data_IF_036287220697
#
_entry.id   IF_036287220697
#
_cell.length_a   1.000
_cell.length_b   1.000
_cell.length_c   1.000
_cell.angle_alpha   90.00
_cell.angle_beta   90.00
_cell.angle_gamma   90.00
#
_symmetry.space_group_name_H-M   'P 1'
#
loop_
_entity.id
_entity.type
_entity.pdbx_description
1 polymer ?
#
# COMPACT_ATOMS: atom_id res chain seq x y z
N UNK A 1 -23.79 -7.55 16.42
CA UNK A 1 -22.92 -6.21 16.86
C UNK A 1 -21.87 -6.43 16.87
N UNK A 2 -20.87 -6.76 15.58
CA UNK A 2 -19.67 -6.44 15.56
C UNK A 2 -18.86 -5.16 15.57
N UNK A 3 -18.88 -4.98 16.37
CA UNK A 3 -17.86 -3.59 16.68
C UNK A 3 -16.78 -3.54 15.39
N UNK A 4 -17.17 -2.78 15.21
CA UNK A 4 -16.87 -1.92 13.41
C UNK A 4 -15.65 -0.96 13.94
N UNK A 5 -14.73 -1.39 14.97
CA UNK A 5 -13.48 -1.05 15.28
C UNK A 5 -12.45 -0.43 14.25
N UNK A 6 -12.33 0.53 13.56
CA UNK A 6 -12.02 1.56 12.71
C UNK A 6 -10.45 0.98 12.81
N UNK A 7 -10.44 -0.09 11.72
CA UNK A 7 -9.07 -0.63 11.64
C UNK A 7 -8.04 0.52 10.76
N UNK A 8 -7.63 1.38 11.58
CA UNK A 8 -6.81 2.20 11.12
C UNK A 8 -5.22 1.72 11.70
N UNK A 9 -4.08 1.83 10.51
CA UNK A 9 -2.90 1.62 10.95
C UNK A 9 -2.49 2.75 11.70
N UNK A 10 -1.72 2.98 12.60
CA UNK A 10 -0.94 4.03 12.95
C UNK A 10 -0.11 4.26 11.50
N UNK A 11 -0.20 6.02 11.36
CA UNK A 11 -0.04 6.54 10.13
C UNK A 11 2.15 6.14 10.08
N UNK A 12 2.55 5.56 9.15
CA UNK A 12 3.60 5.24 9.05
C UNK A 12 4.82 6.70 9.42
N UNK A 13 5.50 6.65 10.30
CA UNK A 13 6.50 7.64 10.38
C UNK A 13 6.39 8.53 9.29
N UNK A 14 6.95 9.85 9.09
CA UNK A 14 7.05 10.65 8.12
C UNK A 14 9.13 10.55 7.34
N UNK A 15 8.38 9.64 6.64
CA UNK A 15 9.71 9.30 5.87
C UNK A 15 11.00 9.88 4.95
N UNK A 16 12.18 10.42 5.62
CA UNK A 16 13.30 11.56 4.68
C UNK A 16 13.12 10.81 3.42
N UNK A 17 13.66 11.71 2.74
CA UNK A 17 13.85 11.29 1.26
C UNK A 17 15.13 10.37 1.30
N UNK A 18 15.84 10.53 1.86
CA UNK A 18 17.37 10.24 1.85
C UNK A 18 17.54 8.94 2.84
N UNK A 19 16.01 8.50 3.60
CA UNK A 19 16.29 6.97 4.45
C UNK A 19 14.97 6.08 3.45
N UNK A 20 14.36 6.58 2.32
CA UNK A 20 13.73 5.73 1.77
C UNK A 20 13.89 3.99 1.72
N UNK A 21 13.44 2.89 1.51
CA UNK A 21 13.99 1.32 1.52
C UNK A 21 14.69 1.40 0.21
N UNK A 22 15.29 0.28 0.18
CA UNK A 22 16.17 0.41 -0.87
C UNK A 22 15.67 -0.90 -1.85
N UNK A 23 14.39 -1.32 -1.50
CA UNK A 23 13.54 -3.00 -1.95
C UNK A 23 12.47 -2.46 -1.72
N UNK A 24 12.03 -2.45 -2.90
CA UNK A 24 10.47 -2.63 -3.02
C UNK A 24 9.28 -4.09 -3.71
N UNK A 25 8.67 -4.57 -3.10
CA UNK A 25 8.10 -5.83 -3.54
C UNK A 25 6.67 -5.10 -3.96
N UNK A 26 6.56 -5.59 -5.48
CA UNK A 26 5.41 -5.12 -6.07
C UNK A 26 4.16 -6.40 -5.86
N UNK A 27 3.67 -6.50 -4.43
CA UNK A 27 2.35 -7.69 -4.86
C UNK A 27 1.46 -7.74 -5.24
N UNK A 28 1.79 -8.47 -7.01
CA UNK A 28 0.59 -8.06 -7.86
C UNK A 28 -0.07 -9.43 -7.76
N UNK A 29 -1.62 -9.57 -8.04
CA UNK A 29 -2.33 -10.41 -7.83
C UNK A 29 -2.41 -10.82 -6.12
N UNK A 30 -1.99 -9.91 -5.15
CA UNK A 30 -2.57 -10.39 -3.78
C UNK A 30 -3.75 -11.25 -2.64
N UNK A 31 -4.53 -10.73 -4.06
CA UNK A 31 -5.95 -11.05 -3.62
C UNK A 31 -6.27 -12.57 -3.78
N UNK A 32 -4.94 -13.04 -4.68
CA UNK A 32 -5.01 -14.76 -4.61
C UNK A 32 -4.25 -15.57 -3.20
N UNK A 33 -4.79 -15.80 -2.75
CA UNK A 33 -3.85 -16.66 -0.95
C UNK A 33 -2.88 -16.82 -0.82
N UNK A 34 -2.16 -17.59 -2.26
CA UNK A 34 -0.85 -18.09 -2.54
C UNK A 34 0.01 -16.79 -2.55
N UNK A 35 -0.47 -15.90 -2.81
CA UNK A 35 0.34 -14.78 -3.17
C UNK A 35 0.48 -13.81 -2.23
N UNK A 36 -0.03 -13.66 -1.87
CA UNK A 36 -0.37 -12.90 -0.41
C UNK A 36 0.20 -13.42 0.56
N UNK A 37 0.30 -15.28 1.04
CA UNK A 37 1.36 -16.02 2.01
C UNK A 37 3.03 -15.57 1.41
N UNK A 38 3.00 -15.60 0.19
CA UNK A 38 4.34 -15.04 -0.19
C UNK A 38 4.74 -13.87 0.35
N UNK A 39 3.90 -13.05 -0.08
CA UNK A 39 3.82 -12.03 0.67
C UNK A 39 4.07 -11.56 2.02
N UNK A 40 3.83 -12.14 2.70
CA UNK A 40 3.85 -11.86 4.16
C UNK A 40 5.59 -13.13 4.42
N UNK A 41 5.95 -13.79 4.05
CA UNK A 41 6.95 -14.85 3.66
C UNK A 41 8.20 -13.85 3.47
N UNK A 42 7.89 -13.06 2.17
CA UNK A 42 9.06 -12.13 1.62
C UNK A 42 9.35 -11.09 2.58
N UNK A 43 8.24 -9.95 3.04
CA UNK A 43 8.55 -9.33 4.56
C UNK A 43 9.27 -10.26 5.53
N UNK A 44 9.21 -11.16 6.03
CA UNK A 44 9.60 -11.84 7.26
C UNK A 44 11.33 -12.38 7.02
N UNK A 45 11.34 -12.35 5.72
CA UNK A 45 12.76 -12.42 4.81
C UNK A 45 13.12 -11.10 4.61
N UNK A 46 12.45 -10.04 5.33
CA UNK A 46 13.38 -8.61 5.19
C UNK A 46 13.24 -7.84 4.18
N UNK A 47 11.81 -7.45 3.20
CA UNK A 47 11.30 -6.82 2.64
C UNK A 47 10.65 -5.86 3.36
N UNK A 48 11.72 -4.64 2.96
CA UNK A 48 10.93 -3.37 3.75
C UNK A 48 9.57 -2.52 3.38
N UNK A 49 9.15 -2.67 2.10
CA UNK A 49 8.57 -1.67 1.65
C UNK A 49 7.77 -3.16 0.03
N UNK A 50 6.43 -3.23 1.05
CA UNK A 50 5.37 -3.63 -0.30
C UNK A 50 4.55 -2.84 -0.81
N UNK A 51 4.19 -3.37 -2.20
CA UNK A 51 3.50 -2.09 -3.50
C UNK A 51 2.07 -2.91 -3.46
N UNK A 52 0.91 -2.48 -3.21
CA UNK A 52 -0.58 -3.74 -3.17
C UNK A 52 -1.09 -3.41 -4.49
N UNK A 53 -0.68 -4.71 -5.82
CA UNK A 53 -1.27 -4.04 -7.08
C UNK A 53 -2.15 -4.98 -7.19
N UNK A 54 -3.51 -5.04 -7.62
CA UNK A 54 -4.35 -6.31 -8.62
C UNK A 54 -5.41 -5.03 -9.19
N UNK A 55 -5.23 -5.53 -10.44
CA UNK A 55 -5.89 -4.19 -11.46
C UNK A 55 -7.22 -5.50 -11.93
N UNK A 56 -7.05 -6.57 -11.40
CA UNK A 56 -8.56 -7.44 -11.89
C UNK A 56 -9.89 -7.26 -11.65
N UNK A 57 -9.30 -7.32 -9.69
CA UNK A 57 -10.15 -7.54 -9.04
C UNK A 57 -11.11 -6.24 -8.89
N UNK A 58 -12.53 -5.92 -8.12
CA UNK A 58 -13.43 -5.19 -8.03
C UNK A 58 -12.43 -4.05 -6.65
N UNK A 59 -13.63 -3.18 -6.40
CA UNK A 59 -13.00 -2.07 -5.34
C UNK A 59 -13.32 -2.75 -4.21
N UNK A 60 -13.96 -4.12 -4.17
CA UNK A 60 -14.27 -3.89 -2.35
C UNK A 60 -13.35 -5.19 -2.14
N UNK A 61 -13.54 -6.19 -3.18
CA UNK A 61 -12.48 -7.26 -3.11
C UNK A 61 -10.96 -6.72 -2.70
N UNK A 62 -10.11 -5.88 -3.77
CA UNK A 62 -9.29 -5.63 -3.19
C UNK A 62 -9.20 -4.96 -1.96
N UNK A 63 -10.06 -3.77 -1.41
CA UNK A 63 -10.20 -3.24 -0.16
C UNK A 63 -10.36 -3.83 1.40
N UNK A 64 -11.21 -5.27 1.19
CA UNK A 64 -10.87 -6.00 2.13
C UNK A 64 -9.85 -6.97 2.31
N UNK A 65 -9.07 -7.56 0.79
CA UNK A 65 -7.91 -8.46 1.01
C UNK A 65 -6.86 -7.22 1.35
N UNK A 66 -6.37 -6.10 0.79
CA UNK A 66 -5.56 -5.03 1.33
C UNK A 66 -5.55 -4.74 2.74
N UNK A 67 -6.33 -4.40 3.45
CA UNK A 67 -7.15 -4.79 4.57
C UNK A 67 -6.33 -5.87 5.98
N UNK A 68 -6.75 -7.11 5.30
CA UNK A 68 -6.09 -8.35 5.75
C UNK A 68 -5.02 -8.53 5.48
N UNK A 69 -4.39 -8.15 4.39
CA UNK A 69 -2.79 -8.52 4.00
C UNK A 69 -2.06 -7.47 4.93
N UNK A 70 -2.70 -6.00 5.12
CA UNK A 70 -1.65 -5.18 5.68
C UNK A 70 -1.45 -6.02 7.15
N UNK A 71 -3.02 -6.20 7.86
CA UNK A 71 -2.93 -6.65 8.88
C UNK A 71 -1.79 -7.77 9.94
N UNK A 72 -1.90 -8.61 8.35
CA UNK A 72 -0.73 -9.84 8.45
C UNK A 72 0.80 -9.63 8.01
N UNK A 73 1.28 -8.38 7.47
CA UNK A 73 1.90 -7.47 7.09
C UNK A 73 2.76 -6.90 8.50
N UNK A 74 2.01 -6.14 8.96
CA UNK A 74 2.61 -5.85 10.56
C UNK A 74 2.65 -6.39 11.51
N UNK A 75 2.39 -7.94 11.75
CA UNK A 75 2.34 -8.54 12.73
C UNK A 75 4.05 -9.30 11.91
N UNK A 76 4.19 -9.62 11.07
CA UNK A 76 5.05 -10.22 10.31
C UNK A 76 6.15 -9.47 10.53
N UNK A 77 6.49 -7.95 10.59
CA UNK A 77 7.51 -6.86 10.56
C UNK A 77 7.12 -5.95 10.81
N UNK A 78 7.75 -4.90 12.03
CA UNK A 78 7.33 -3.81 12.50
C UNK A 78 8.00 -2.75 11.34
N UNK A 79 7.39 -2.00 11.03
CA UNK A 79 7.54 -0.62 10.33
C UNK A 79 7.99 -1.26 8.70
N UNK A 80 6.99 -1.94 8.19
CA UNK A 80 6.96 -2.37 6.39
C UNK A 80 6.23 -1.06 6.39
N UNK A 81 6.99 -0.30 4.98
CA UNK A 81 6.18 0.43 4.33
C UNK A 81 5.23 -0.05 3.60
N UNK A 82 4.07 0.33 3.38
CA UNK A 82 3.03 0.20 2.68
C UNK A 82 2.61 0.97 1.60
N UNK A 83 2.30 0.46 0.11
CA UNK A 83 1.12 1.71 -0.62
C UNK A 83 0.18 1.10 -1.53
N UNK A 84 -0.65 1.63 -2.01
CA UNK A 84 -1.94 0.94 -2.67
C UNK A 84 -0.97 1.53 -4.16
N UNK A 85 -1.29 0.56 -5.03
CA UNK A 85 -1.49 0.65 -6.12
C UNK A 85 -2.86 1.67 -7.31
N UNK A 86 -3.00 2.86 -7.20
CA UNK A 86 -4.12 3.92 -8.17
C UNK A 86 -4.85 3.55 -7.16
N UNK A 87 -5.68 3.10 -6.43
CA UNK A 87 -6.72 3.30 -5.66
C UNK A 87 -6.87 3.94 -4.84
N UNK A 88 -7.15 5.39 -4.66
CA UNK A 88 -6.71 6.53 -3.79
C UNK A 88 -7.41 6.39 -2.66
N UNK A 89 -8.95 5.76 -2.62
CA UNK A 89 -9.73 5.73 -1.56
C UNK A 89 -9.19 4.44 -0.59
N UNK A 90 -8.49 3.66 -1.22
CA UNK A 90 -7.82 2.35 0.17
C UNK A 90 -6.56 3.02 0.68
N UNK A 91 -5.73 4.14 0.03
CA UNK A 91 -4.82 4.30 0.27
C UNK A 91 -5.35 5.13 1.79
N UNK A 92 -6.11 6.14 1.50
CA UNK A 92 -6.46 7.05 2.51
C UNK A 92 -7.31 6.38 3.21
N UNK A 93 -8.03 5.52 3.35
CA UNK A 93 -8.96 4.48 4.27
C UNK A 93 -7.59 3.42 5.27
N UNK A 94 -7.11 3.09 4.81
CA UNK A 94 -6.02 2.28 5.37
C UNK A 94 -4.39 3.23 6.05
N UNK A 95 -4.37 4.11 5.77
CA UNK A 95 -3.49 5.37 5.98
C UNK A 95 -2.00 5.12 5.26
N UNK A 96 -2.47 4.35 3.84
CA UNK A 96 -1.09 3.92 3.45
C UNK A 96 -0.76 5.05 2.56
N UNK A 97 0.74 4.47 1.90
CA UNK A 97 1.10 5.73 0.42
C UNK A 97 0.46 5.20 -0.61
N UNK A 98 0.15 5.90 -1.42
CA UNK A 98 -0.20 5.69 -3.00
C UNK A 98 1.36 5.74 -4.06
N UNK A 99 1.12 4.70 -5.23
CA UNK A 99 1.74 4.72 -6.24
C UNK A 99 0.77 4.66 -7.33
N UNK A 100 1.12 5.41 -8.17
CA UNK A 100 0.14 5.92 -9.24
C UNK A 100 0.64 5.42 -10.59
N UNK A 101 0.08 5.32 -11.68
CA UNK A 101 0.32 5.21 -13.22
C UNK A 101 -0.18 6.30 -14.26
N UNK A 102 -0.26 5.50 -15.48
CA UNK A 102 -1.02 6.33 -16.20
C UNK A 102 -2.37 6.14 -15.99
N UNK A 103 -2.87 5.30 -15.46
CA UNK A 103 -4.33 5.29 -15.41
C UNK A 103 -4.96 5.70 -14.15
N UNK A 104 -4.36 6.12 -12.93
CA UNK A 104 -3.97 6.12 -11.92
C UNK A 104 -4.39 7.44 -11.64
N UNK A 105 -4.90 8.64 -10.29
CA UNK A 105 -5.31 9.88 -9.77
C UNK A 105 -4.03 10.77 -10.28
N UNK A 106 -3.76 12.08 -10.62
CA UNK A 106 -2.52 12.42 -11.01
C UNK A 106 -2.06 12.56 -9.13
N UNK A 107 -0.63 12.92 -9.00
CA UNK A 107 -0.29 13.24 -7.62
C UNK A 107 -0.78 14.80 -6.92
N UNK A 108 -1.59 15.44 -7.86
CA UNK A 108 -1.97 16.68 -7.17
C UNK A 108 -3.36 15.92 -6.45
N UNK A 109 -4.04 15.48 -7.56
CA UNK A 109 -5.63 14.64 -7.06
C UNK A 109 -5.35 13.56 -5.47
N UNK A 110 -4.30 13.13 -5.50
CA UNK A 110 -3.86 12.27 -4.42
C UNK A 110 -3.69 13.15 -2.90
N UNK A 111 -3.31 14.12 -3.47
CA UNK A 111 -2.40 15.00 -2.09
C UNK A 111 -4.08 15.65 -1.66
N UNK A 112 -4.78 15.72 -2.32
CA UNK A 112 -6.43 16.69 -1.78
C UNK A 112 -6.81 15.90 -1.15
N UNK A 113 -6.86 14.49 -1.04
CA UNK A 113 -7.09 13.21 -0.43
C UNK A 113 -6.20 12.74 0.76
N UNK A 114 -5.35 12.24 0.68
CA UNK A 114 -4.18 11.85 1.49
C UNK A 114 -3.44 12.86 2.69
N UNK A 115 -3.41 11.86 3.37
CA UNK A 115 -2.47 12.74 4.71
C UNK A 115 -1.37 13.14 4.38
N UNK A 116 -0.52 14.66 4.23
CA UNK A 116 0.52 15.29 4.06
C UNK A 116 1.80 14.35 4.02
N UNK A 117 2.13 13.17 4.63
CA UNK A 117 3.22 12.40 5.52
C UNK A 117 2.96 10.98 4.27
N UNK A 118 2.01 10.85 4.12
CA UNK A 118 1.57 9.77 3.03
C UNK A 118 2.65 9.84 1.64
N UNK A 119 3.31 9.07 1.43
CA UNK A 119 3.87 8.96 0.57
C UNK A 119 2.93 8.57 -0.83
N UNK A 120 3.49 9.77 -2.12
CA UNK A 120 2.96 9.38 -3.40
C UNK A 120 3.39 9.05 -4.31
N UNK A 121 4.17 8.05 -5.04
CA UNK A 121 4.87 7.74 -5.82
C UNK A 121 4.18 7.54 -7.23
N UNK A 122 4.87 7.91 -8.34
CA UNK A 122 4.50 8.08 -9.73
C UNK A 122 4.97 6.95 -10.80
N UNK A 123 5.00 6.43 -11.82
CA UNK A 123 5.40 6.03 -12.96
C UNK A 123 5.83 6.91 -14.17
N UNK A 124 7.19 7.30 -13.79
CA UNK A 124 7.65 7.97 -14.94
C UNK A 124 8.37 6.85 -16.29
N UNK A 125 7.69 7.46 -17.55
CA UNK A 125 8.09 6.67 -18.45
C UNK A 125 8.59 7.24 -19.58
N UNK A 126 9.16 9.25 -19.50
CA UNK A 126 9.23 9.99 -20.11
C UNK A 126 9.93 10.98 -19.18
N UNK A 127 10.37 12.15 -20.08
CA UNK A 127 11.74 13.26 -19.21
C UNK A 127 10.53 14.45 -19.15
N UNK A 128 8.76 14.34 -19.48
CA UNK A 128 7.84 14.98 -19.19
C UNK A 128 7.50 15.49 -17.60
#
# INVERSE_FOLDING_TARGET
MDDESTFRLDPPPAVRRSSLPRLALIADGFTEAGRADRTVEAVRAGVPWVHLRDHAVRKETFAKAARELAGRLCRATSGVLMSINSRTGVAEALGMGLHTGRHGPTPGRARERLSPDALVGVSAHGRD
#
